data_IF_414550795035
#
_entry.id   IF_414550795035
#
_cell.length_a   1.000
_cell.length_b   1.000
_cell.length_c   1.000
_cell.angle_alpha   90.00
_cell.angle_beta   90.00
_cell.angle_gamma   90.00
#
_symmetry.space_group_name_H-M   'P 1'
#
loop_
_entity.id
_entity.type
_entity.pdbx_description
1 polymer ?
#
# COMPACT_ATOMS: atom_id res chain seq x y z
N UNK A 1 -12.72 -2.65 17.95
CA UNK A 1 -11.95 -3.65 17.67
C UNK A 1 -10.56 -3.04 17.10
N UNK A 2 -9.50 -3.49 17.98
CA UNK A 2 -8.06 -3.74 18.25
C UNK A 2 -7.63 -4.56 16.56
N UNK A 3 -6.10 -4.26 16.39
CA UNK A 3 -5.84 -4.18 15.22
C UNK A 3 -5.47 -6.14 15.33
N UNK A 4 -4.95 -6.81 16.03
CA UNK A 4 -5.37 -8.18 16.39
C UNK A 4 -6.10 -9.04 16.69
N UNK A 5 -7.52 -8.27 17.09
CA UNK A 5 -8.95 -8.59 16.40
C UNK A 5 -9.43 -8.93 15.15
N UNK A 6 -9.09 -7.86 14.48
CA UNK A 6 -9.11 -7.85 13.09
C UNK A 6 -8.58 -8.59 12.25
N UNK A 7 -6.94 -9.22 12.26
CA UNK A 7 -6.44 -10.06 11.57
C UNK A 7 -6.50 -11.62 12.42
N UNK A 8 -7.28 -12.02 13.04
CA UNK A 8 -7.86 -13.05 13.38
C UNK A 8 -8.66 -13.78 12.31
N UNK A 9 -9.25 -12.93 11.56
CA UNK A 9 -10.04 -13.10 10.41
C UNK A 9 -9.53 -13.54 9.01
N UNK A 10 -7.50 -13.25 9.02
CA UNK A 10 -6.78 -13.83 7.85
C UNK A 10 -7.14 -15.44 7.99
N UNK A 11 -6.73 -16.03 9.59
CA UNK A 11 -6.81 -17.38 9.66
C UNK A 11 -8.00 -18.25 9.94
N UNK A 12 -9.27 -17.21 10.20
CA UNK A 12 -10.45 -17.81 10.66
C UNK A 12 -11.40 -18.15 9.33
N UNK A 13 -12.09 -19.26 9.14
CA UNK A 13 -13.14 -20.21 8.25
C UNK A 13 -14.41 -19.29 8.68
N UNK A 14 -14.29 -17.58 9.37
CA UNK A 14 -15.88 -16.83 9.63
C UNK A 14 -16.28 -16.27 8.49
N UNK A 15 -16.68 -17.01 6.77
CA UNK A 15 -17.17 -16.88 6.14
C UNK A 15 -18.66 -17.95 5.73
N UNK A 16 -19.39 -17.97 6.10
CA UNK A 16 -20.87 -18.63 5.96
C UNK A 16 -20.53 -19.93 5.11
N UNK A 17 -21.57 -20.86 5.59
CA UNK A 17 -21.54 -22.54 5.35
C UNK A 17 -21.96 -22.75 3.96
N UNK A 18 -21.71 -22.33 2.97
CA UNK A 18 -21.88 -22.29 1.68
C UNK A 18 -20.50 -21.98 0.77
N UNK A 19 -19.59 -21.80 1.29
CA UNK A 19 -18.06 -21.19 0.83
C UNK A 19 -16.85 -22.34 1.77
N UNK A 20 -16.76 -23.38 1.63
CA UNK A 20 -16.26 -24.60 2.03
C UNK A 20 -14.92 -24.50 0.84
N UNK A 21 -15.47 -24.37 -0.79
CA UNK A 21 -15.20 -24.62 -1.82
C UNK A 21 -13.88 -23.47 -2.16
N UNK A 22 -14.72 -22.17 -1.82
CA UNK A 22 -14.08 -20.91 -2.25
C UNK A 22 -12.93 -20.64 -1.24
N UNK A 23 -12.50 -20.97 -0.18
CA UNK A 23 -12.51 -21.02 0.88
C UNK A 23 -10.53 -21.81 0.88
N UNK A 24 -11.39 -22.92 0.26
CA UNK A 24 -10.65 -24.18 -0.07
C UNK A 24 -9.58 -23.60 -1.27
N UNK A 25 -10.29 -23.26 -2.12
CA UNK A 25 -10.00 -21.84 -3.50
C UNK A 25 -9.14 -21.11 -3.14
N UNK A 26 -8.98 -20.28 -2.60
CA UNK A 26 -8.16 -19.17 -1.59
C UNK A 26 -6.99 -19.43 -0.88
N UNK A 27 -7.11 -20.93 0.20
CA UNK A 27 -6.23 -21.23 0.41
C UNK A 27 -5.36 -21.98 0.12
N UNK A 28 -5.72 -22.81 -1.45
CA UNK A 28 -4.46 -23.43 -1.51
C UNK A 28 -3.89 -22.12 -2.71
N UNK A 29 -4.49 -21.41 -3.37
CA UNK A 29 -3.96 -20.49 -4.16
C UNK A 29 -2.93 -19.52 -3.21
N UNK A 30 -2.97 -19.39 -2.37
CA UNK A 30 -2.31 -18.33 -1.15
C UNK A 30 -1.71 -19.52 -0.82
N UNK A 31 -1.57 -21.02 -0.50
CA UNK A 31 -0.32 -21.53 -0.01
C UNK A 31 0.38 -21.40 -1.55
N UNK A 32 0.28 -22.20 -2.86
CA UNK A 32 0.74 -21.94 -3.94
C UNK A 32 1.85 -21.01 -4.30
N UNK A 33 1.37 -19.83 -4.08
CA UNK A 33 1.71 -18.34 -4.00
C UNK A 33 2.79 -18.11 -2.71
N UNK A 34 2.56 -18.27 -1.72
CA UNK A 34 3.75 -18.00 -0.80
C UNK A 34 4.83 -19.01 -1.09
N UNK A 35 4.74 -20.84 -1.69
CA UNK A 35 5.82 -21.39 -1.68
C UNK A 35 6.48 -20.66 -3.31
N UNK A 36 5.57 -20.30 -4.38
CA UNK A 36 6.48 -19.65 -5.61
C UNK A 36 7.06 -17.90 -5.08
N UNK A 37 6.56 -17.25 -4.09
CA UNK A 37 7.13 -15.91 -3.44
C UNK A 37 8.75 -16.48 -3.12
N UNK A 38 8.47 -17.45 -1.86
CA UNK A 38 9.60 -18.27 -1.27
C UNK A 38 11.21 -18.22 -1.98
N UNK A 39 10.35 -19.29 -2.80
CA UNK A 39 11.03 -19.70 -4.25
C UNK A 39 12.36 -18.55 -4.53
N UNK A 40 11.27 -17.81 -5.49
CA UNK A 40 11.78 -17.00 -6.08
C UNK A 40 12.92 -15.61 -5.26
N UNK A 41 12.43 -15.15 -4.18
CA UNK A 41 13.08 -14.42 -3.30
C UNK A 41 14.23 -14.93 -2.84
N UNK A 42 14.40 -16.44 -2.59
CA UNK A 42 15.79 -17.19 -2.16
C UNK A 42 16.14 -17.46 -3.47
N UNK A 43 16.11 -17.23 -4.79
CA UNK A 43 16.43 -17.24 -6.17
C UNK A 43 17.25 -16.01 -6.45
N UNK A 44 16.54 -15.11 -6.32
CA UNK A 44 16.90 -13.83 -6.13
C UNK A 44 18.27 -13.63 -5.65
N UNK A 45 18.33 -13.76 -4.09
CA UNK A 45 19.35 -13.67 -2.60
C UNK A 45 20.28 -14.14 -3.87
N UNK A 46 20.63 -15.38 -3.74
CA UNK A 46 21.50 -16.11 -4.58
C UNK A 46 22.08 -15.95 -5.55
N UNK A 47 21.07 -15.56 -6.87
CA UNK A 47 22.04 -14.06 -8.06
C UNK A 47 23.00 -13.23 -7.98
N UNK A 48 22.15 -12.17 -6.48
CA UNK A 48 22.53 -11.18 -6.04
C UNK A 48 24.13 -11.41 -5.46
N UNK A 49 24.27 -12.27 -4.44
CA UNK A 49 25.26 -12.86 -3.57
C UNK A 49 26.14 -13.64 -4.90
N UNK A 50 26.23 -14.32 -5.47
CA UNK A 50 26.71 -14.34 -6.69
C UNK A 50 27.08 -13.68 -7.77
N UNK A 51 26.95 -12.57 -8.14
CA UNK A 51 26.90 -11.53 -8.96
C UNK A 51 28.40 -10.91 -8.44
N UNK A 52 28.59 -10.52 -9.37
CA UNK A 52 29.90 -9.89 -9.04
C UNK A 52 29.59 -8.06 -9.29
N UNK A 53 31.09 -7.17 -8.39
CA UNK A 53 30.17 -6.29 -7.92
C UNK A 53 29.70 -5.09 -9.35
N UNK A 54 30.40 -5.57 -10.29
CA UNK A 54 29.91 -4.47 -11.76
C UNK A 54 28.33 -5.35 -12.08
N UNK A 55 27.58 -6.57 -12.35
CA UNK A 55 26.95 -7.09 -12.14
C UNK A 55 25.64 -6.69 -11.25
N UNK A 56 25.86 -6.45 -10.17
CA UNK A 56 25.28 -5.80 -8.98
C UNK A 56 25.19 -4.09 -8.96
N UNK A 57 25.80 -3.72 -9.66
CA UNK A 57 25.83 -2.15 -9.72
C UNK A 57 24.64 -2.30 -11.20
N UNK A 58 25.08 -2.92 -12.24
CA UNK A 58 24.26 -2.92 -13.24
C UNK A 58 22.64 -3.43 -12.41
N UNK A 59 22.56 -4.15 -11.66
CA UNK A 59 20.88 -4.77 -11.10
C UNK A 59 20.55 -3.34 -10.66
N UNK A 60 21.70 -2.28 -9.84
CA UNK A 60 21.15 -1.60 -8.90
C UNK A 60 20.20 -0.43 -10.29
N UNK A 61 21.40 -0.17 -11.26
CA UNK A 61 20.88 0.97 -12.38
C UNK A 61 19.72 0.89 -13.43
N UNK A 62 19.55 -0.95 -13.63
CA UNK A 62 18.13 -0.98 -13.71
C UNK A 62 17.49 -0.97 -12.98
N UNK A 63 16.80 -1.20 -12.01
CA UNK A 63 16.01 -0.49 -10.88
C UNK A 63 15.74 0.53 -10.69
N UNK A 64 16.70 1.25 -11.05
CA UNK A 64 16.22 3.02 -10.59
C UNK A 64 15.66 3.50 -11.72
N UNK A 65 16.90 2.61 -12.64
CA UNK A 65 15.73 3.29 -14.18
C UNK A 65 14.04 3.26 -14.60
N UNK A 66 13.94 1.83 -13.71
CA UNK A 66 12.31 1.10 -13.97
C UNK A 66 11.55 2.05 -12.89
N UNK A 67 12.34 2.45 -11.47
CA UNK A 67 11.43 3.17 -10.40
C UNK A 67 11.74 4.74 -11.20
N UNK A 68 12.29 5.10 -11.96
CA UNK A 68 12.33 6.41 -12.70
C UNK A 68 11.25 6.99 -13.67
N UNK A 69 10.88 5.71 -14.30
CA UNK A 69 10.21 5.37 -15.25
C UNK A 69 9.11 5.42 -14.37
N UNK A 70 8.54 4.82 -13.52
CA UNK A 70 7.20 4.92 -12.85
C UNK A 70 7.04 6.66 -12.14
N UNK A 71 7.53 7.09 -11.62
CA UNK A 71 7.79 8.55 -11.25
C UNK A 71 7.28 9.08 -12.78
N UNK A 72 7.90 9.14 -13.46
CA UNK A 72 7.67 9.83 -14.91
C UNK A 72 6.35 10.02 -15.31
N UNK A 73 6.01 8.54 -15.36
CA UNK A 73 4.03 7.62 -15.72
C UNK A 73 3.38 8.34 -14.62
N UNK A 74 3.77 8.72 -13.36
CA UNK A 74 3.19 8.90 -12.01
C UNK A 74 3.02 11.09 -12.54
N UNK A 75 3.57 10.99 -13.16
CA UNK A 75 3.60 12.67 -12.90
C UNK A 75 3.14 13.01 -14.25
N UNK A 76 3.14 12.48 -15.57
CA UNK A 76 2.26 12.43 -16.83
C UNK A 76 0.74 11.77 -16.29
N UNK A 77 0.29 11.05 -15.20
CA UNK A 77 -0.67 10.44 -14.72
C UNK A 77 -1.52 11.33 -13.97
N UNK A 78 -1.18 12.24 -13.70
CA UNK A 78 -1.83 12.89 -12.75
C UNK A 78 -3.18 13.81 -13.18
N UNK A 79 -4.06 14.05 -12.48
CA UNK A 79 -5.10 14.88 -12.88
C UNK A 79 -4.49 16.50 -13.30
N UNK A 80 -5.09 16.84 -14.93
CA UNK A 80 -5.33 18.13 -15.25
C UNK A 80 -7.07 18.31 -14.98
N UNK A 81 -7.30 19.51 -14.10
CA UNK A 81 -8.55 20.17 -13.76
C UNK A 81 -9.46 18.99 -13.83
N UNK A 82 -10.42 18.91 -14.66
CA UNK A 82 -11.79 17.85 -14.26
C UNK A 82 -11.84 16.57 -15.83
N UNK A 83 -10.46 16.21 -16.04
CA UNK A 83 -10.30 15.32 -17.06
C UNK A 83 -10.84 13.83 -16.27
N UNK A 84 -11.69 13.28 -16.70
CA UNK A 84 -11.85 12.01 -16.44
C UNK A 84 -10.83 10.56 -16.47
N UNK A 85 -10.30 10.77 -17.47
CA UNK A 85 -9.28 10.10 -18.34
C UNK A 85 -7.51 10.04 -18.28
N UNK A 86 -7.01 9.68 -17.50
CA UNK A 86 -5.71 10.25 -17.61
C UNK A 86 -4.60 9.02 -17.29
N UNK A 87 -3.44 9.16 -18.07
CA UNK A 87 -2.38 8.34 -17.28
C UNK A 87 -2.13 6.91 -18.29
N UNK A 88 -1.79 6.24 -17.61
CA UNK A 88 -1.17 4.71 -18.97
C UNK A 88 -2.28 3.62 -18.44
N UNK A 89 -1.64 2.43 -18.97
CA UNK A 89 -2.96 1.05 -19.06
C UNK A 89 -3.07 0.62 -17.05
N UNK A 90 -2.50 1.04 -16.37
CA UNK A 90 -2.53 0.78 -14.85
C UNK A 90 -3.07 1.61 -14.17
N UNK A 91 -3.51 3.05 -14.54
CA UNK A 91 -3.98 4.29 -13.76
C UNK A 91 -4.43 5.00 -14.67
N UNK A 92 -5.40 4.41 -15.66
CA UNK A 92 -6.46 5.33 -16.97
C UNK A 92 -7.40 5.86 -16.52
N UNK A 93 -8.28 5.04 -14.89
CA UNK A 93 -8.85 6.40 -14.58
C UNK A 93 -8.22 6.30 -13.20
N UNK A 94 -8.36 8.19 -12.96
CA UNK A 94 -8.22 8.11 -11.20
C UNK A 94 -9.13 8.54 -10.97
N UNK A 95 -10.23 8.28 -10.12
CA UNK A 95 -11.15 9.08 -9.09
C UNK A 95 -10.87 9.46 -7.73
N UNK A 96 -10.79 10.92 -7.74
CA UNK A 96 -10.89 10.93 -6.08
C UNK A 96 -12.07 11.01 -5.24
N UNK A 97 -12.49 10.85 -3.63
CA UNK A 97 -13.61 10.60 -3.42
C UNK A 97 -12.77 12.06 -2.79
N UNK A 98 -14.21 13.31 -3.11
CA UNK A 98 -13.97 14.66 -2.70
C UNK A 98 -15.15 15.05 -1.52
N UNK A 99 -14.76 15.40 -0.34
CA UNK A 99 -15.39 15.91 0.94
C UNK A 99 -15.01 16.99 1.39
N UNK A 100 -16.51 17.67 1.73
CA UNK A 100 -16.36 18.85 2.46
C UNK A 100 -14.96 19.07 3.98
N UNK A 101 -15.49 18.35 4.23
CA UNK A 101 -14.95 18.20 5.96
C UNK A 101 -14.24 16.64 6.18
N UNK A 102 -12.99 16.78 7.08
CA UNK A 102 -12.43 15.48 7.37
C UNK A 102 -13.77 14.29 7.78
N UNK A 103 -13.36 13.32 7.70
CA UNK A 103 -14.33 12.17 8.10
C UNK A 103 -14.01 12.08 9.39
N UNK A 104 -15.02 11.68 10.03
CA UNK A 104 -14.96 11.41 11.61
C UNK A 104 -15.37 9.54 11.51
N UNK A 105 -14.02 8.93 11.57
CA UNK A 105 -13.61 7.38 11.34
C UNK A 105 -14.18 7.06 12.83
N UNK A 106 -14.60 6.12 12.91
CA UNK A 106 -15.23 5.33 14.19
C UNK A 106 -15.05 4.04 14.56
N UNK A 107 -14.44 3.56 13.47
CA UNK A 107 -13.86 1.92 13.42
C UNK A 107 -13.35 1.47 12.23
N UNK A 108 -12.71 0.51 12.20
CA UNK A 108 -12.51 -0.18 10.93
C UNK A 108 -13.71 -0.25 9.77
N UNK A 109 -14.93 -0.84 10.41
CA UNK A 109 -16.12 -1.12 9.64
C UNK A 109 -16.64 -0.18 8.75
N UNK A 110 -16.05 1.04 9.97
CA UNK A 110 -16.75 2.04 9.78
C UNK A 110 -16.06 2.88 8.46
N UNK A 111 -15.02 2.67 8.52
CA UNK A 111 -13.88 2.83 7.25
C UNK A 111 -14.53 2.28 6.06
N UNK A 112 -14.73 0.85 6.30
CA UNK A 112 -14.96 -0.34 4.93
C UNK A 112 -15.99 0.15 4.60
N UNK A 113 -17.30 0.92 5.59
CA UNK A 113 -18.64 1.11 4.63
C UNK A 113 -18.34 2.56 3.74
N UNK A 114 -17.26 3.74 4.69
CA UNK A 114 -17.10 4.86 4.05
C UNK A 114 -16.57 4.30 2.79
N UNK A 115 -15.77 3.72 2.15
CA UNK A 115 -14.74 3.51 1.39
C UNK A 115 -16.08 2.79 0.09
N UNK A 116 -17.05 1.88 0.60
CA UNK A 116 -17.62 1.40 -0.50
C UNK A 116 -18.65 2.04 -0.84
N UNK A 117 -18.96 2.73 -0.24
CA UNK A 117 -20.05 3.86 0.07
C UNK A 117 -19.73 4.99 -1.16
N UNK A 118 -18.26 5.38 -0.99
CA UNK A 118 -17.51 6.27 -1.74
C UNK A 118 -17.35 5.59 -3.28
N UNK A 119 -17.10 4.10 -3.12
CA UNK A 119 -16.91 3.82 -4.70
C UNK A 119 -18.25 3.39 -5.42
N UNK A 120 -19.36 3.13 -4.59
CA UNK A 120 -20.81 3.22 -5.21
C UNK A 120 -20.71 4.17 -5.75
N UNK A 121 -21.36 5.57 -5.16
CA UNK A 121 -21.68 6.72 -5.91
C UNK A 121 -20.42 7.18 -6.98
N UNK A 122 -18.98 7.08 -6.75
CA UNK A 122 -18.39 7.37 -7.74
C UNK A 122 -18.05 6.36 -9.28
N UNK A 123 -18.65 5.06 -9.10
CA UNK A 123 -19.33 4.08 -10.17
C UNK A 123 -20.26 4.49 -11.20
N UNK A 124 -21.29 4.64 -10.00
CA UNK A 124 -22.73 5.34 -10.65
C UNK A 124 -22.38 6.14 -11.47
N UNK A 125 -22.03 7.85 -10.72
CA UNK A 125 -21.32 8.98 -11.66
C UNK A 125 -20.89 8.58 -12.74
N UNK A 126 -19.66 7.97 -12.82
CA UNK A 126 -18.64 7.96 -13.90
C UNK A 126 -19.01 6.90 -14.84
N UNK A 127 -20.05 6.03 -14.74
CA UNK A 127 -20.43 4.71 -15.56
C UNK A 127 -20.91 5.39 -16.69
N UNK A 128 -22.13 5.90 -17.25
CA UNK A 128 -22.04 6.70 -18.42
C UNK A 128 -21.23 7.50 -18.92
N UNK A 129 -20.40 7.94 -18.69
CA UNK A 129 -19.57 8.79 -19.31
C UNK A 129 -18.45 7.85 -19.78
N UNK A 130 -17.65 6.76 -18.92
CA UNK A 130 -17.02 5.55 -18.92
C UNK A 130 -17.51 4.93 -20.81
N UNK A 131 -18.58 4.20 -20.50
CA UNK A 131 -19.67 3.97 -21.60
C UNK A 131 -19.60 4.64 -22.92
N UNK A 132 -20.43 5.80 -22.60
CA UNK A 132 -20.09 6.92 -23.75
C UNK A 132 -18.69 7.22 -24.74
N UNK A 133 -17.45 7.10 -24.28
CA UNK A 133 -16.28 7.09 -24.19
C UNK A 133 -15.48 6.11 -24.81
N UNK A 134 -16.08 4.78 -24.66
CA UNK A 134 -15.40 3.58 -25.49
C UNK A 134 -16.07 2.82 -26.27
N UNK A 135 -15.38 2.37 -27.29
CA UNK A 135 -16.46 1.96 -28.65
C UNK A 135 -16.68 0.58 -28.33
N UNK A 136 -15.41 -0.20 -27.60
CA UNK A 136 -15.71 -1.86 -27.72
C UNK A 136 -17.05 -2.19 -26.69
N UNK A 137 -17.80 -3.01 -26.61
CA UNK A 137 -18.69 -3.64 -25.41
C UNK A 137 -17.95 -3.40 -23.82
N UNK A 138 -18.72 -2.98 -23.18
CA UNK A 138 -17.73 -2.72 -21.53
C UNK A 138 -19.07 -2.87 -20.73
N UNK A 139 -19.97 -3.98 -21.35
CA UNK A 139 -21.34 -3.80 -19.85
C UNK A 139 -20.90 -4.86 -18.84
N UNK A 140 -20.01 -6.02 -19.51
CA UNK A 140 -19.38 -7.09 -18.19
C UNK A 140 -18.86 -6.37 -17.09
N UNK A 141 -17.78 -5.28 -18.05
CA UNK A 141 -16.46 -4.29 -17.18
C UNK A 141 -17.76 -3.40 -16.21
N UNK A 142 -18.34 -3.06 -16.40
CA UNK A 142 -18.97 -2.40 -15.59
C UNK A 142 -19.68 -2.70 -14.48
N UNK A 143 -19.94 -4.25 -15.16
CA UNK A 143 -20.60 -4.71 -14.03
C UNK A 143 -19.70 -5.46 -13.02
N UNK A 144 -18.56 -5.32 -13.53
CA UNK A 144 -17.59 -5.91 -12.21
C UNK A 144 -17.06 -4.34 -11.55
N UNK A 145 -17.35 -3.43 -12.30
CA UNK A 145 -17.08 -2.11 -11.44
C UNK A 145 -16.06 -1.51 -12.26
N UNK A 146 -16.06 0.01 -12.08
CA UNK A 146 -15.47 0.85 -12.83
C UNK A 146 -13.77 0.58 -12.69
N UNK A 147 -13.69 0.52 -11.07
CA UNK A 147 -12.40 0.42 -10.48
C UNK A 147 -11.58 -0.85 -9.77
N UNK A 148 -10.49 -0.73 -10.62
CA UNK A 148 -9.48 -2.51 -9.76
C UNK A 148 -9.23 -2.10 -8.51
N UNK A 149 -8.76 -1.33 -7.75
CA UNK A 149 -8.96 -0.73 -6.08
C UNK A 149 -8.58 0.73 -6.31
N UNK A 150 -7.84 1.09 -4.78
CA UNK A 150 -7.75 2.26 -4.47
C UNK A 150 -6.75 2.46 -3.59
N UNK A 151 -6.46 3.65 -3.15
CA UNK A 151 -5.14 3.79 -2.05
C UNK A 151 -5.69 4.76 -0.95
N UNK A 152 -5.39 4.12 0.12
CA UNK A 152 -5.62 5.43 1.45
C UNK A 152 -3.90 5.75 2.16
N UNK A 153 -4.52 6.64 2.55
CA UNK A 153 -2.89 6.85 3.10
C UNK A 153 -3.16 6.47 4.46
N UNK A 154 -1.80 6.41 5.12
CA UNK A 154 -1.59 5.47 6.49
C UNK A 154 -2.42 5.70 7.86
N UNK A 155 -2.98 7.22 7.95
CA UNK A 155 -3.57 7.96 9.10
C UNK A 155 -4.94 7.69 9.32
N UNK A 156 -5.93 6.88 7.85
CA UNK A 156 -6.94 7.00 7.96
C UNK A 156 -6.66 5.71 8.47
N UNK A 157 -5.89 4.01 8.49
CA UNK A 157 -6.49 3.46 9.82
C UNK A 157 -5.45 3.61 10.73
N UNK A 158 -4.69 4.58 11.04
CA UNK A 158 -4.55 5.29 12.42
C UNK A 158 -5.88 5.46 12.98
N UNK A 159 -6.66 6.33 12.26
CA UNK A 159 -8.10 7.00 12.92
C UNK A 159 -8.98 5.53 13.18
N UNK A 160 -8.94 4.84 12.44
CA UNK A 160 -10.08 3.69 12.22
C UNK A 160 -9.68 2.32 13.17
N UNK A 161 -8.20 2.31 13.48
CA UNK A 161 -7.89 1.84 14.85
C UNK A 161 -8.07 2.19 15.95
N UNK A 162 -7.98 3.70 16.00
CA UNK A 162 -7.65 4.26 17.42
C UNK A 162 -6.77 4.42 17.67
N UNK A 163 -5.35 4.39 17.11
CA UNK A 163 -3.98 4.18 17.50
C UNK A 163 -3.75 5.77 17.83
N UNK A 164 -4.31 6.26 18.61
CA UNK A 164 -4.46 7.75 19.72
C UNK A 164 -3.51 7.06 20.65
N UNK A 165 -2.55 8.24 21.42
CA UNK A 165 -1.97 8.12 22.48
C UNK A 165 -1.43 9.37 23.26
N UNK A 166 -1.89 10.00 24.66
CA UNK A 166 -1.36 11.11 24.77
C UNK A 166 0.18 10.82 24.39
N UNK A 167 0.90 12.10 24.57
CA UNK A 167 2.71 12.50 24.27
C UNK A 167 3.53 11.74 25.40
N UNK A 168 2.81 12.04 26.43
CA UNK A 168 3.60 11.69 28.02
C UNK A 168 3.41 9.63 28.16
N UNK A 169 2.59 8.96 27.81
CA UNK A 169 2.65 7.82 27.81
C UNK A 169 3.72 7.65 26.60
N UNK A 170 4.75 7.97 25.98
CA UNK A 170 5.14 7.68 24.51
C UNK A 170 6.60 8.45 25.28
N UNK A 171 6.60 9.41 25.85
CA UNK A 171 8.20 10.48 25.91
C UNK A 171 8.32 10.05 27.67
N UNK A 172 8.72 9.26 27.55
CA UNK A 172 9.28 8.78 29.15
C UNK A 172 10.75 8.61 29.63
N UNK A 173 10.94 8.36 30.95
CA UNK A 173 12.67 7.98 31.20
C UNK A 173 12.63 6.96 31.00
N UNK A 174 13.85 6.44 30.76
CA UNK A 174 14.50 5.03 30.53
C UNK A 174 15.90 4.90 31.16
N UNK A 175 16.32 4.39 32.56
CA UNK A 175 17.31 4.15 32.81
C UNK A 175 18.09 6.03 32.82
N UNK A 176 17.72 7.36 33.26
CA UNK A 176 17.76 8.26 33.55
C UNK A 176 17.78 9.13 32.27
N UNK A 177 17.29 8.15 30.99
CA UNK A 177 17.24 9.35 29.74
C UNK A 177 15.83 9.47 29.47
N UNK A 178 15.26 10.55 28.79
CA UNK A 178 14.27 11.27 28.23
C UNK A 178 14.16 10.59 27.13
N UNK A 179 13.40 9.31 26.42
CA UNK A 179 13.49 8.72 25.42
C UNK A 179 12.08 10.12 24.74
N UNK A 180 12.30 10.21 23.36
CA UNK A 180 11.54 11.08 22.36
C UNK A 180 11.73 9.73 21.03
N UNK A 181 10.38 9.12 20.90
CA UNK A 181 10.32 7.91 20.16
C UNK A 181 11.01 8.57 18.24
N UNK A 182 10.83 9.61 17.72
CA UNK A 182 11.29 10.55 17.07
C UNK A 182 13.34 10.88 16.78
N UNK A 183 13.73 10.45 17.79
CA UNK A 183 15.16 10.37 18.51
C UNK A 183 15.51 9.03 18.79
N UNK A 184 15.02 8.13 18.65
CA UNK A 184 15.06 6.65 19.07
C UNK A 184 16.41 6.36 18.43
N UNK A 185 16.87 6.87 17.46
CA UNK A 185 18.11 5.91 17.07
C UNK A 185 19.40 6.79 17.39
N UNK A 186 19.32 8.22 18.56
CA UNK A 186 20.69 8.56 19.07
C UNK A 186 20.46 8.01 20.39
N UNK A 187 19.95 7.03 20.33
CA UNK A 187 20.17 5.99 22.13
C UNK A 187 20.64 4.57 21.91
N UNK A 188 21.18 4.61 22.80
CA UNK A 188 22.48 2.74 22.62
C UNK A 188 20.94 1.92 22.60
N UNK A 189 21.14 0.81 22.03
CA UNK A 189 20.67 -0.42 21.72
C UNK A 189 20.18 -0.85 23.22
N UNK A 190 21.07 -0.86 24.24
CA UNK A 190 20.02 -1.27 25.85
C UNK A 190 19.17 -0.43 26.00
N UNK A 191 19.23 0.81 25.88
CA UNK A 191 17.75 2.09 25.99
C UNK A 191 16.38 1.59 25.46
N UNK A 192 16.72 1.08 24.04
CA UNK A 192 15.81 0.74 23.25
C UNK A 192 15.48 -0.49 23.40
N UNK A 193 16.19 -1.33 23.90
CA UNK A 193 15.38 -2.40 23.89
C UNK A 193 14.53 -2.53 25.29
N UNK A 194 14.98 -1.76 26.31
CA UNK A 194 14.23 -1.37 27.73
C UNK A 194 13.06 -0.51 27.72
N UNK A 195 13.03 0.56 26.32
CA UNK A 195 11.24 1.63 25.93
C UNK A 195 10.97 0.32 25.28
N UNK A 196 11.22 -0.51 24.20
CA UNK A 196 10.29 -1.16 23.60
C UNK A 196 9.83 -2.04 24.69
N UNK A 197 10.26 -2.50 25.90
CA UNK A 197 9.49 -3.74 26.82
C UNK A 197 8.85 -3.03 27.48
N UNK A 198 8.94 -1.92 27.92
CA UNK A 198 7.76 -0.92 28.77
C UNK A 198 6.26 -0.69 27.80
N UNK A 199 7.20 -0.28 26.56
CA UNK A 199 6.24 0.22 25.79
C UNK A 199 5.28 -1.03 25.80
N UNK A 200 5.31 -1.65 24.99
CA UNK A 200 4.79 -3.01 24.93
C UNK A 200 3.86 -3.30 26.03
N UNK A 201 3.82 -2.94 27.26
CA UNK A 201 3.17 -3.06 28.53
C UNK A 201 2.29 -1.80 28.51
N UNK A 202 2.61 -0.88 27.87
CA UNK A 202 1.68 0.48 28.11
C UNK A 202 0.75 0.74 26.60
N UNK A 203 1.68 0.33 26.17
CA UNK A 203 0.30 0.79 24.51
C UNK A 203 -0.48 -0.28 24.17
N UNK A 204 -1.58 -0.31 24.76
CA UNK A 204 -2.70 -1.26 24.75
C UNK A 204 -3.11 -1.67 23.01
N UNK A 205 -2.98 -0.53 22.15
CA UNK A 205 -3.96 -0.90 20.95
C UNK A 205 -2.83 -1.97 20.22
N UNK A 206 -2.08 -2.19 20.43
CA UNK A 206 -1.36 -3.33 19.55
C UNK A 206 -1.37 -4.90 20.28
N UNK A 207 -2.47 -5.05 21.81
CA UNK A 207 -2.40 -5.98 22.54
C UNK A 207 -3.22 -7.37 21.46
N UNK A 208 -2.29 -8.43 21.61
CA UNK A 208 -2.20 -9.54 20.76
C UNK A 208 -1.72 -9.50 19.71
N UNK A 209 -0.96 -8.77 19.09
CA UNK A 209 0.32 -8.77 18.41
C UNK A 209 1.55 -9.09 19.14
N UNK A 210 2.34 -10.29 18.13
CA UNK A 210 3.86 -10.48 18.12
C UNK A 210 4.68 -9.78 17.47
N UNK A 211 4.56 -8.50 17.93
CA UNK A 211 5.83 -7.26 16.91
C UNK A 211 7.16 -7.32 17.38
N UNK A 212 8.00 -7.13 16.51
CA UNK A 212 9.63 -6.96 16.72
C UNK A 212 9.66 -6.09 16.92
N UNK A 213 10.78 -5.76 17.93
CA UNK A 213 11.37 -4.58 18.37
C UNK A 213 11.22 -3.28 17.10
N UNK A 214 11.89 -3.45 15.85
CA UNK A 214 11.70 -2.93 14.74
C UNK A 214 10.58 -2.26 14.25
N UNK A 215 9.47 -3.10 13.86
CA UNK A 215 7.98 -2.75 13.48
C UNK A 215 7.29 -2.03 14.62
N UNK A 216 7.79 -2.16 16.01
CA UNK A 216 6.97 -1.00 16.76
C UNK A 216 8.08 -0.08 16.82
N UNK A 217 9.07 0.46 16.69
CA UNK A 217 10.05 1.41 16.51
C UNK A 217 9.70 2.36 15.11
N UNK A 218 9.41 1.51 14.01
CA UNK A 218 9.00 2.40 12.48
C UNK A 218 7.53 2.87 12.92
N UNK A 219 7.15 2.01 13.65
CA UNK A 219 5.10 2.96 13.70
C UNK A 219 5.74 4.02 14.68
N UNK A 220 6.89 3.83 15.43
CA UNK A 220 6.67 4.98 16.70
C UNK A 220 7.46 6.24 15.60
N UNK A 221 8.34 5.74 14.63
CA UNK A 221 8.87 6.82 14.41
C UNK A 221 7.98 7.58 13.44
N UNK A 222 6.84 6.86 13.15
CA UNK A 222 5.73 7.68 11.83
C UNK A 222 4.72 8.12 12.54
N UNK A 223 4.49 8.10 14.17
CA UNK A 223 3.91 8.52 14.34
C UNK A 223 3.57 9.82 14.59
N UNK A 224 2.43 10.61 13.83
CA UNK A 224 2.17 11.98 13.47
C UNK A 224 2.12 13.01 14.67
N UNK A 225 2.95 14.11 14.45
CA UNK A 225 2.72 15.40 15.06
C UNK A 225 1.51 15.96 14.69
N UNK A 226 1.56 15.78 13.08
CA UNK A 226 0.44 17.02 12.36
C UNK A 226 -0.77 16.17 12.24
N UNK A 227 -2.04 16.67 13.04
CA UNK A 227 -3.31 15.47 13.16
C UNK A 227 -4.15 16.56 12.44
N UNK A 228 -5.55 15.79 12.16
CA UNK A 228 -6.66 16.61 11.42
C UNK A 228 -7.40 17.08 12.73
N UNK A 229 -7.76 18.37 12.23
CA UNK A 229 -8.11 19.43 13.57
C UNK A 229 -9.68 18.88 14.42
N UNK A 230 -9.54 17.36 14.88
CA UNK A 230 -10.40 17.07 15.26
C UNK A 230 -10.13 17.11 16.42
N UNK A 231 -10.69 17.39 17.95
CA UNK A 231 -10.15 17.53 18.82
C UNK A 231 -10.13 16.54 19.86
N UNK A 232 -10.60 14.96 19.33
CA UNK A 232 -9.99 13.75 20.61
C UNK A 232 -8.76 13.56 20.12
N UNK A 233 -7.99 14.37 18.95
CA UNK A 233 -6.62 13.97 18.75
C UNK A 233 -5.11 15.54 19.24
N UNK A 234 -5.62 16.66 20.09
CA UNK A 234 -5.36 17.15 21.24
C UNK A 234 -4.21 16.56 22.01
N UNK A 235 -3.45 16.92 21.69
CA UNK A 235 -2.76 16.62 22.67
C UNK A 235 -1.97 14.70 22.85
N UNK A 236 -2.25 14.21 21.62
CA UNK A 236 -2.13 12.80 21.43
C UNK A 236 -1.48 12.77 20.09
N UNK A 237 -0.45 11.42 19.92
CA UNK A 237 0.50 11.80 19.14
C UNK A 237 -0.44 10.29 18.28
N UNK A 238 -0.32 10.15 16.66
CA UNK A 238 -1.43 9.60 15.81
C UNK A 238 -0.31 8.36 15.33
N UNK A 239 -0.60 6.80 16.06
CA UNK A 239 0.71 6.08 15.47
C UNK A 239 0.74 5.15 14.33
N UNK A 240 1.53 5.12 13.90
CA UNK A 240 1.08 4.34 12.38
C UNK A 240 0.57 3.02 12.28
N UNK A 241 0.32 2.46 11.36
CA UNK A 241 -0.38 1.08 11.08
C UNK A 241 0.76 -0.08 11.16
N UNK A 242 0.57 -1.32 11.74
CA UNK A 242 1.52 -1.98 11.73
C UNK A 242 1.25 -3.64 11.10
N UNK A 243 1.44 -4.42 10.17
CA UNK A 243 1.02 -5.60 9.63
C UNK A 243 0.10 -4.89 8.30
N UNK A 244 0.46 -4.05 7.46
CA UNK A 244 -0.62 -3.44 6.62
C UNK A 244 -0.37 -4.17 5.35
N UNK A 245 0.42 -5.32 5.19
CA UNK A 245 -0.37 -5.94 4.11
C UNK A 245 -1.48 -6.75 4.19
N UNK A 246 -0.98 -7.51 5.65
CA UNK A 246 -2.67 -8.02 5.73
C UNK A 246 -4.05 -7.38 5.93
N UNK A 247 -3.72 -5.94 6.46
CA UNK A 247 -5.00 -5.15 6.79
C UNK A 247 -5.68 -4.75 5.91
N UNK A 248 -4.66 -4.46 4.28
CA UNK A 248 -5.31 -4.24 2.92
C UNK A 248 -5.96 -5.71 2.82
N UNK A 249 -5.91 -6.35 2.58
CA UNK A 249 -6.07 -8.15 2.54
C UNK A 249 -7.40 -8.22 2.96
N UNK A 250 -8.05 -8.05 4.03
CA UNK A 250 -8.73 -7.95 5.15
C UNK A 250 -9.90 -6.66 3.98
N UNK A 251 -9.50 -5.59 4.06
CA UNK A 251 -10.45 -4.40 3.46
C UNK A 251 -10.44 -4.83 1.93
N UNK A 252 -9.77 -5.12 1.18
CA UNK A 252 -10.11 -5.55 0.26
C UNK A 252 -11.30 -6.84 0.16
N UNK A 253 -11.38 -7.40 0.65
CA UNK A 253 -12.49 -8.57 0.66
C UNK A 253 -13.35 -7.89 1.28
N UNK A 254 -13.57 -7.12 2.26
CA UNK A 254 -14.77 -6.93 3.57
C UNK A 254 -15.34 -5.44 2.43
N UNK A 255 -14.46 -5.03 1.64
CA UNK A 255 -15.06 -4.01 0.71
C UNK A 255 -15.82 -4.27 -0.55
N UNK A 256 -14.81 -5.28 -1.03
CA UNK A 256 -15.80 -5.83 -2.34
C UNK A 256 -16.64 -6.71 -1.71
N UNK A 257 -17.08 -7.23 -0.74
CA UNK A 257 -18.29 -7.94 0.10
C UNK A 257 -19.45 -6.83 -0.26
N UNK A 258 -19.03 -5.87 0.95
CA UNK A 258 -19.66 -4.89 0.82
C UNK A 258 -20.68 -4.19 -0.19
N UNK A 259 -19.78 -4.28 -1.56
CA UNK A 259 -20.23 -3.72 -2.65
C UNK A 259 -21.28 -4.42 -3.11
N UNK A 260 -20.74 -5.86 -3.13
CA UNK A 260 -21.91 -6.83 -3.70
C UNK A 260 -23.27 -6.90 -3.24
N UNK A 261 -22.84 -7.13 -1.65
CA UNK A 261 -24.12 -6.71 -0.81
C UNK A 261 -25.54 -5.12 -1.90
N UNK A 262 -24.58 -4.32 -0.78
CA UNK A 262 -25.27 -3.06 -0.77
C UNK A 262 -25.87 -2.26 -2.22
N UNK A 263 -24.95 -3.18 -3.56
CA UNK A 263 -25.47 -3.01 -4.89
C UNK A 263 -26.29 -4.40 -5.07
N UNK A 264 -26.79 -5.36 -4.59
CA UNK A 264 -27.61 -6.46 -5.00
C UNK A 264 -26.68 -7.01 -6.12
N UNK A 265 -25.54 -7.44 -6.20
CA UNK A 265 -24.73 -8.21 -6.98
C UNK A 265 -24.99 -7.14 -8.56
N UNK A 266 -25.28 -6.07 -8.65
CA UNK A 266 -24.90 -5.23 -9.90
C UNK A 266 -23.63 -4.44 -10.40
N UNK A 267 -22.94 -4.76 -9.29
CA UNK A 267 -21.47 -4.22 -8.82
C UNK A 267 -21.23 -5.31 -8.60
N UNK A 268 -20.37 -5.98 -9.10
CA UNK A 268 -19.84 -7.15 -8.28
C UNK A 268 -17.93 -6.78 -8.44
N UNK A 269 -16.87 -6.43 -8.01
CA UNK A 269 -15.71 -6.37 -8.41
C UNK A 269 -15.13 -8.07 -7.86
N UNK A 270 -14.34 -8.45 -8.94
CA UNK A 270 -13.86 -9.79 -8.86
C UNK A 270 -13.00 -10.04 -7.33
N UNK A 271 -12.32 -8.70 -7.78
CA UNK A 271 -10.99 -8.26 -5.98
C UNK A 271 -10.71 -6.94 -6.20
N UNK A 272 -10.92 -6.45 -5.71
CA UNK A 272 -10.01 -4.65 -5.19
C UNK A 272 -8.64 -4.81 -4.80
N UNK A 273 -7.85 -4.07 -5.31
CA UNK A 273 -6.49 -3.36 -5.11
C UNK A 273 -6.61 -2.49 -3.80
N UNK A 274 -5.64 -2.45 -2.63
CA UNK A 274 -5.64 -1.78 -1.78
C UNK A 274 -3.91 -1.56 -1.50
N UNK A 275 -3.81 0.15 -1.82
CA UNK A 275 -2.46 0.30 -1.35
C UNK A 275 -2.51 1.44 -0.14
N UNK A 276 -1.53 0.71 1.29
CA UNK A 276 -1.56 2.28 2.36
C UNK A 276 -0.30 2.53 1.80
N UNK A 277 -0.08 3.96 1.82
CA UNK A 277 1.39 5.20 2.06
C UNK A 277 0.85 6.18 3.13
N UNK A 278 2.31 6.39 3.30
CA UNK A 278 2.97 7.38 4.16
C UNK A 278 3.47 8.56 3.51
N UNK A 279 3.64 9.59 3.64
CA UNK A 279 4.11 10.68 2.84
C UNK A 279 5.64 11.17 3.52
N UNK A 280 5.62 10.84 4.81
CA UNK A 280 7.12 10.94 5.43
C UNK A 280 7.90 10.16 5.28
N UNK A 281 9.23 9.89 4.54
CA UNK A 281 10.13 9.41 4.38
C UNK A 281 10.95 9.59 5.49
N UNK A 282 10.89 9.34 6.97
CA UNK A 282 12.21 9.53 7.79
C UNK A 282 12.99 8.72 7.56
N UNK A 283 14.62 9.32 6.99
CA UNK A 283 15.79 8.37 7.03
C UNK A 283 15.80 7.45 8.07
N UNK A 284 15.25 8.00 9.40
CA UNK A 284 15.10 7.01 10.52
C UNK A 284 14.58 5.81 10.50
N UNK A 285 12.96 5.82 9.64
CA UNK A 285 12.48 4.76 9.61
C UNK A 285 13.09 3.06 8.30
N UNK A 286 13.74 4.10 7.40
CA UNK A 286 14.26 2.96 6.56
C UNK A 286 15.90 2.89 7.47
N UNK A 287 16.19 2.77 8.11
CA UNK A 287 17.47 2.93 8.76
C UNK A 287 16.72 1.69 10.12
N UNK A 288 15.83 1.77 10.71
CA UNK A 288 15.20 1.02 11.85
C UNK A 288 14.93 -0.32 11.11
N UNK A 289 14.40 -0.70 9.77
CA UNK A 289 13.98 -1.63 9.46
C UNK A 289 15.21 -1.96 8.01
N UNK A 290 16.05 -1.73 8.14
CA UNK A 290 17.53 -2.33 8.23
C UNK A 290 17.54 -2.18 6.45
N UNK A 291 16.90 -1.23 5.65
CA UNK A 291 16.85 -1.16 4.47
C UNK A 291 17.80 -0.25 3.73
N UNK A 292 18.21 1.37 4.67
CA UNK A 292 18.87 1.81 4.45
C UNK A 292 20.20 1.60 4.07
N UNK A 293 21.68 2.03 3.02
CA UNK A 293 22.74 1.32 2.85
C UNK A 293 22.60 -0.35 2.18
N UNK A 294 21.46 -1.06 2.36
CA UNK A 294 20.91 -2.38 2.13
C UNK A 294 21.06 -1.90 0.72
N UNK A 295 21.87 -2.87 -0.14
CA UNK A 295 21.68 -2.65 -1.61
C UNK A 295 20.62 -3.43 -1.80
N UNK A 296 20.38 -4.75 -1.37
CA UNK A 296 19.27 -5.72 -1.47
C UNK A 296 17.73 -5.12 -0.92
N UNK A 297 17.53 -4.23 -0.60
CA UNK A 297 16.46 -3.68 0.02
C UNK A 297 16.50 -1.66 -0.72
N UNK A 298 16.63 -1.75 -1.92
CA UNK A 298 16.24 -0.48 -2.46
C UNK A 298 14.87 0.81 -1.71
N UNK A 299 15.39 1.37 -1.52
CA UNK A 299 14.42 2.61 -0.75
C UNK A 299 13.72 3.13 -2.05
N UNK A 300 12.79 3.37 -2.02
CA UNK A 300 11.80 4.01 -3.45
C UNK A 300 11.71 5.65 -2.53
N UNK A 301 12.22 6.78 -3.67
CA UNK A 301 11.79 8.26 -3.29
C UNK A 301 11.02 8.68 -2.58
N UNK A 302 10.59 9.84 -2.04
CA UNK A 302 9.22 10.77 -1.96
C UNK A 302 8.02 9.95 -1.20
N UNK A 303 7.85 8.90 -0.75
CA UNK A 303 6.77 8.26 -0.07
C UNK A 303 7.01 7.05 0.32
N UNK A 304 6.86 6.33 1.63
CA UNK A 304 6.66 5.19 2.11
C UNK A 304 5.36 4.14 1.67
N UNK A 305 5.37 3.26 0.68
CA UNK A 305 4.24 2.24 0.69
C UNK A 305 4.53 1.06 1.68
N UNK A 306 3.67 1.74 2.40
CA UNK A 306 3.51 0.41 3.68
C UNK A 306 2.89 -0.62 3.87
N UNK A 307 2.08 -1.18 3.23
CA UNK A 307 0.79 -2.33 2.46
C UNK A 307 0.67 -2.25 1.08
N UNK A 308 0.40 -3.68 0.79
CA UNK A 308 -0.33 -3.36 -0.34
C UNK A 308 -1.63 -5.12 -0.14
N UNK A 309 -2.52 -5.06 -1.07
CA UNK A 309 -3.31 -6.13 -1.16
C UNK A 309 -2.27 -6.65 -2.52
N UNK A 310 -3.00 -7.93 -2.93
CA UNK A 310 -2.91 -8.81 -4.06
C UNK A 310 -1.12 -9.79 -4.15
N UNK A 311 -0.89 -10.64 -4.28
CA UNK A 311 0.42 -11.37 -4.75
C UNK A 311 1.74 -10.28 -5.66
N UNK A 312 2.77 -10.30 -5.80
CA UNK A 312 3.38 -9.49 -6.33
C UNK A 312 3.43 -10.25 -7.52
N UNK A 313 3.04 -10.85 -8.34
CA UNK A 313 2.29 -10.79 -9.41
C UNK A 313 1.31 -10.75 -10.00
N UNK A 314 0.27 -10.47 -8.96
CA UNK A 314 -0.70 -9.76 -9.46
C UNK A 314 -0.98 -7.98 -9.25
N UNK A 315 -0.22 -7.54 -8.37
CA UNK A 315 0.11 -5.71 -8.47
C UNK A 315 1.30 -5.84 -8.04
N UNK A 316 1.94 -5.41 -8.96
CA UNK A 316 3.85 -5.07 -9.09
C UNK A 316 3.98 -3.93 -8.14
N UNK A 317 5.16 -4.03 -6.95
CA UNK A 317 5.66 -3.39 -6.24
C UNK A 317 5.58 -1.98 -6.77
N UNK A 318 6.10 -1.73 -8.13
CA UNK A 318 6.58 -0.44 -9.11
C UNK A 318 4.96 -0.26 -8.95
N UNK A 319 4.06 -0.75 -9.27
CA UNK A 319 2.56 0.07 -10.02
C UNK A 319 1.91 0.53 -8.55
N UNK A 320 2.42 -0.24 -7.38
CA UNK A 320 2.06 0.05 -5.96
C UNK A 320 2.37 1.75 -5.58
N UNK A 321 4.11 1.30 -5.80
CA UNK A 321 4.36 3.02 -5.70
C UNK A 321 3.94 3.73 -6.81
N UNK A 322 3.83 3.68 -8.32
CA UNK A 322 2.72 4.89 -8.81
C UNK A 322 1.83 5.25 -8.57
N UNK A 323 0.81 4.24 -8.36
CA UNK A 323 -0.53 5.04 -7.74
C UNK A 323 -0.51 5.55 -6.09
N UNK A 324 0.80 5.23 -5.73
CA UNK A 324 0.77 5.86 -4.44
C UNK A 324 1.02 7.27 -4.43
N UNK A 325 2.14 7.73 -5.48
CA UNK A 325 2.70 8.90 -5.70
C UNK A 325 1.97 9.57 -6.47
N UNK A 326 0.84 9.09 -7.41
CA UNK A 326 -0.67 9.75 -8.04
C UNK A 326 -1.77 10.17 -7.00
N UNK A 327 -1.43 9.52 -5.94
CA UNK A 327 -2.64 9.44 -5.19
C UNK A 327 -2.04 10.59 -3.98
N UNK A 328 -0.83 10.30 -3.71
CA UNK A 328 -0.01 11.51 -3.00
C UNK A 328 0.03 13.10 -3.48
N UNK A 329 0.24 13.21 -4.87
CA UNK A 329 0.31 14.98 -5.37
C UNK A 329 -1.62 15.03 -5.43
N UNK A 330 -2.63 13.97 -5.69
CA UNK A 330 -4.05 14.45 -5.38
C UNK A 330 -4.62 14.70 -4.18
N UNK A 331 -3.72 14.19 -3.48
CA UNK A 331 -4.03 14.36 -1.68
C UNK A 331 -3.27 14.98 -0.93
N UNK A 332 -2.15 15.29 -1.36
CA UNK A 332 -1.39 16.37 -0.87
C UNK A 332 -2.14 18.13 -0.75
N UNK A 333 -3.16 18.17 -1.54
CA UNK A 333 -4.08 19.36 -1.61
C UNK A 333 -5.28 19.22 -0.66
N UNK A 334 -5.30 17.96 0.54
CA UNK A 334 -6.31 17.52 1.02
C UNK A 334 -6.35 17.22 2.31
N UNK A 335 -5.59 16.43 3.15
CA UNK A 335 -5.16 16.56 4.55
C UNK A 335 -5.12 18.20 5.17
N UNK A 336 -4.24 18.79 4.66
CA UNK A 336 -3.33 19.85 5.13
C UNK A 336 -3.38 21.28 4.33
N UNK A 337 -3.61 20.95 2.67
CA UNK A 337 -3.35 22.31 2.24
C UNK A 337 -4.51 22.97 1.80
N UNK A 338 -4.60 24.60 2.18
CA UNK A 338 -5.59 25.46 1.91
C UNK A 338 -5.19 25.20 0.57
N UNK A 339 -4.73 24.76 -0.38
CA UNK A 339 -4.61 25.12 -2.25
C UNK A 339 -6.06 24.31 -3.01
N UNK A 340 -6.70 23.18 -2.04
CA UNK A 340 -7.66 22.62 -2.90
C UNK A 340 -8.72 22.78 -2.33
N UNK A 341 -9.06 22.87 -0.82
CA UNK A 341 -9.86 23.66 0.26
C UNK A 341 -11.08 22.26 0.20
N UNK A 342 -10.57 20.62 0.01
CA UNK A 342 -11.42 19.50 -0.05
C UNK A 342 -10.59 18.51 0.21
N UNK A 343 -11.84 17.84 1.27
CA UNK A 343 -10.37 16.58 2.01
C UNK A 343 -11.38 15.19 0.87
N UNK A 344 -10.06 14.68 0.61
CA UNK A 344 -9.60 13.70 -0.47
C UNK A 344 -8.66 12.50 0.19
N UNK A 345 -9.61 11.69 1.17
CA UNK A 345 -9.01 10.57 1.96
C UNK A 345 -9.07 8.93 0.93
N UNK A 346 -9.76 8.87 -0.13
CA UNK A 346 -9.81 7.73 -1.31
C UNK A 346 -9.45 8.44 -2.86
N UNK A 347 -8.65 7.43 -2.94
CA UNK A 347 -8.55 7.92 -4.59
C UNK A 347 -8.78 6.12 -5.79
N UNK A 348 -9.88 6.40 -5.97
CA UNK A 348 -9.70 5.10 -6.81
C UNK A 348 -8.94 5.22 -8.17
N UNK A 349 -8.57 3.70 -8.65
CA UNK A 349 -7.74 3.31 -9.98
C UNK A 349 -8.87 2.59 -10.76
N UNK A 350 -8.81 2.67 -11.96
CA UNK A 350 -9.87 2.15 -13.28
C UNK A 350 -8.68 1.96 -14.07
N UNK A 351 -8.68 0.86 -14.89
CA UNK A 351 -8.94 0.89 -16.49
C UNK A 351 -9.40 0.96 -17.33
N UNK A 352 -9.36 1.74 -18.57
CA UNK A 352 -10.68 2.23 -19.67
C UNK A 352 -10.97 0.75 -20.27
N UNK A 353 -9.73 0.04 -20.99
CA UNK A 353 -10.15 -1.36 -22.05
C UNK A 353 -9.86 -2.67 -20.74
N UNK A 354 -11.13 -3.34 -20.81
CA UNK A 354 -10.73 -4.52 -20.02
C UNK A 354 -9.99 -5.27 -20.32
N UNK A 355 -8.90 -5.31 -21.57
CA UNK A 355 -7.97 -5.83 -22.05
C UNK A 355 -6.54 -5.49 -21.42
N UNK A 356 -6.25 -4.20 -21.25
CA UNK A 356 -5.17 -3.72 -20.08
C UNK A 356 -5.50 -4.31 -19.04
N UNK A 357 -6.38 -4.36 -18.24
CA UNK A 357 -6.44 -4.98 -17.02
C UNK A 357 -6.40 -6.32 -17.14
N UNK A 358 -6.55 -7.23 -17.89
CA UNK A 358 -6.33 -8.99 -18.03
C UNK A 358 -4.58 -8.81 -18.47
N UNK A 359 -4.25 -8.05 -19.15
CA UNK A 359 -2.92 -8.07 -19.27
C UNK A 359 -1.82 -7.93 -18.42
N UNK A 360 -2.04 -6.87 -17.48
CA UNK A 360 -1.25 -6.31 -16.42
C UNK A 360 -1.61 -6.42 -15.04
N UNK A 361 -2.78 -6.94 -15.03
CA UNK A 361 -3.25 -7.35 -13.47
C UNK A 361 -4.17 -8.52 -13.54
N UNK A 362 -3.44 -9.46 -12.34
CA UNK A 362 -4.71 -10.02 -11.96
C UNK A 362 -5.84 -10.10 -10.99
N UNK A 363 -6.82 -9.26 -11.97
CA UNK A 363 -8.14 -8.66 -11.14
C UNK A 363 -8.77 -10.06 -10.33
N UNK A 364 -8.51 -11.54 -9.75
CA UNK A 364 -9.22 -12.10 -9.25
C UNK A 364 -8.28 -11.85 -8.03
N UNK A 365 -6.58 -11.80 -8.27
CA UNK A 365 -5.79 -11.83 -6.87
C UNK A 365 -5.95 -10.52 -6.35
N UNK A 366 -6.17 -9.18 -7.16
CA UNK A 366 -5.65 -8.25 -6.05
C UNK A 366 -5.84 -8.23 -5.11
N UNK A 367 -6.60 -8.87 -4.49
CA UNK A 367 -7.16 -8.79 -2.75
C UNK A 367 -6.46 -9.78 -2.18
N UNK A 368 -5.46 -10.87 -2.80
CA UNK A 368 -4.66 -11.71 -2.12
C UNK A 368 -3.79 -11.53 -1.14
N UNK A 369 -3.20 -11.82 -0.05
CA UNK A 369 -2.36 -11.60 0.90
C UNK A 369 -0.98 -11.50 -0.15
N UNK A 370 -0.27 -10.09 -0.22
CA UNK A 370 1.26 -10.22 -0.72
C UNK A 370 2.43 -11.04 -0.03
N UNK A 371 2.04 -10.73 1.59
CA UNK A 371 2.80 -11.78 2.66
C UNK A 371 2.68 -11.26 4.11
N UNK A 372 2.94 -11.49 4.72
CA UNK A 372 2.64 -11.33 6.22
C UNK A 372 3.47 -9.57 6.42
N UNK A 373 3.10 -8.79 7.24
CA UNK A 373 4.06 -7.77 8.03
C UNK A 373 3.27 -6.60 7.07
N UNK A 374 4.48 -5.65 7.06
CA UNK A 374 4.22 -4.39 6.12
C UNK A 374 5.45 -4.97 5.14
N UNK A 375 4.71 -4.09 3.83
CA UNK A 375 5.94 -4.18 2.83
C UNK A 375 7.50 -4.16 2.96
N UNK A 376 8.12 -5.11 2.16
CA UNK A 376 9.34 -5.27 2.38
C UNK A 376 9.83 -4.59 1.17
N UNK A 377 10.91 -3.50 0.78
CA UNK A 377 11.88 -3.25 -0.14
C UNK A 377 12.68 -4.93 -0.81
N UNK A 378 13.06 -5.35 0.61
CA UNK A 378 13.95 -6.61 0.44
C UNK A 378 13.22 -7.73 0.02
N UNK A 379 11.97 -8.50 0.58
CA UNK A 379 11.64 -8.94 -0.28
C UNK A 379 11.14 -8.92 -1.96
N UNK A 380 10.63 -7.60 -2.28
CA UNK A 380 10.03 -6.76 -3.29
C UNK A 380 11.00 -7.17 -4.37
N UNK A 381 12.39 -6.58 -3.94
CA UNK A 381 13.87 -6.84 -4.90
C UNK A 381 14.08 -7.94 -5.32
N UNK A 382 14.48 -8.98 -4.07
CA UNK A 382 15.31 -10.06 -4.32
C UNK A 382 13.75 -11.10 -4.92
N UNK A 383 12.28 -10.41 -5.17
CA UNK A 383 11.42 -11.01 -6.05
C UNK A 383 11.88 -10.49 -7.31
N UNK A 384 11.95 -9.32 -7.67
CA UNK A 384 12.23 -8.91 -9.23
C UNK A 384 13.45 -8.86 -10.00
N UNK A 385 14.45 -9.42 -8.89
CA UNK A 385 16.32 -10.23 -9.40
C UNK A 385 16.15 -11.09 -10.60
N UNK A 386 15.38 -11.94 -10.39
CA UNK A 386 15.47 -12.87 -11.58
C UNK A 386 15.18 -12.24 -13.12
N UNK A 387 14.04 -11.21 -12.82
CA UNK A 387 13.53 -11.14 -13.90
C UNK A 387 14.59 -9.61 -14.72
N UNK A 388 14.90 -8.77 -13.64
CA UNK A 388 16.38 -8.30 -14.35
C UNK A 388 18.03 -8.92 -14.77
N UNK A 389 18.31 -10.03 -14.19
CA UNK A 389 18.99 -10.71 -14.42
C UNK A 389 18.61 -11.35 -16.07
N UNK A 390 17.88 -11.99 -16.45
CA UNK A 390 17.13 -12.81 -17.48
C UNK A 390 17.43 -11.24 -18.41
N UNK A 391 16.97 -10.03 -18.29
CA UNK A 391 17.06 -8.60 -18.98
C UNK A 391 18.61 -8.70 -19.27
N UNK A 392 19.33 -8.09 -18.09
CA UNK A 392 20.94 -8.29 -18.18
C UNK A 392 21.22 -9.35 -19.36
N UNK A 393 20.92 -10.54 -19.20
CA UNK A 393 21.91 -11.63 -19.99
C UNK A 393 20.94 -11.83 -21.65
N UNK A 394 19.98 -11.55 -21.75
CA UNK A 394 19.36 -11.71 -23.13
C UNK A 394 19.15 -10.35 -23.67
N UNK A 395 19.24 -9.14 -23.42
CA UNK A 395 19.40 -8.13 -24.12
C UNK A 395 20.87 -7.36 -24.22
N UNK A 396 21.55 -7.04 -25.53
CA UNK A 396 22.75 -6.45 -25.26
C UNK A 396 22.37 -4.87 -24.66
N UNK A 397 22.50 -4.83 -23.56
CA UNK A 397 22.64 -3.57 -22.20
C UNK A 397 22.46 -2.77 -23.16
N UNK A 398 23.32 -1.89 -23.95
CA UNK A 398 23.66 -1.11 -24.56
C UNK A 398 22.60 -0.84 -25.72
N UNK A 399 21.99 -1.87 -26.57
CA UNK A 399 21.24 -1.54 -27.74
C UNK A 399 19.97 -0.86 -26.89
N UNK A 400 19.50 -2.04 -25.45
CA UNK A 400 18.28 -1.34 -24.72
C UNK A 400 18.90 -0.13 -24.04
N UNK A 401 19.67 0.21 -23.66
CA UNK A 401 20.24 1.55 -22.87
C UNK A 401 20.27 2.78 -23.88
N UNK A 402 20.54 2.43 -25.03
CA UNK A 402 20.47 3.46 -26.13
C UNK A 402 18.79 3.79 -26.42
N UNK A 403 17.78 2.45 -26.43
CA UNK A 403 16.60 2.78 -27.12
C UNK A 403 15.48 3.76 -25.75
N UNK A 404 16.07 3.18 -24.14
CA UNK A 404 15.44 3.70 -23.55
C UNK A 404 16.43 5.34 -23.00
N UNK A 405 17.47 5.70 -23.48
CA UNK A 405 17.81 6.94 -23.75
C UNK A 405 17.43 7.85 -24.74
N UNK A 406 16.88 7.63 -26.12
CA UNK A 406 16.32 7.75 -26.87
C UNK A 406 14.49 7.99 -26.24
N UNK A 407 13.96 7.21 -25.87
CA UNK A 407 12.48 7.75 -25.20
C UNK A 407 12.64 8.79 -24.28
N UNK A 408 13.34 9.26 -23.79
CA UNK A 408 13.43 10.29 -22.31
C UNK A 408 14.32 12.04 -23.33
N UNK A 409 14.11 11.66 -24.40
CA UNK A 409 14.47 13.11 -25.00
C UNK A 409 13.19 13.78 -25.88
#
# INVERSE_FOLDING_TARGET
>A
MIISEYLKEINSDNFSQDKDEEIQIYQKRQSEWNHNLKKTVQKGHLIYEQASTEKRNQFQDLFNKWVRTEELKAWYGSPEGESVFQGTSISSLTIPAIYEEPLKIKSIQHLEELICDAYIERHDKYESIVQDAIIENVDQWMSHGLFYGFVLPSKMLSQAFNLSMPWDEVIFEVDGKLVDPHEILSYPLEIREKYFEICKKKINCFEGLELTQSEFEECLILADISKPKIKNYSGKLLLAPVQCNKICTLISRHVTKLIREKTKNRISPPSLMVTIYDTDTPYSYHRIGGHLGNPVAPVLPGLVVQGCSGSIDAFRWLYAYRVSLVSQMMMKGSLYSQVHNKFIPFIFFGVLVPRDADILLDMQNLGQLRYGGNLSPSIEFNYLLPKLNSFLENEDYNTVMDELQNRLV
#
